data_IF_587208552590
#
_entry.id   IF_587208552590
#
_cell.length_a   1.000
_cell.length_b   1.000
_cell.length_c   1.000
_cell.angle_alpha   90.00
_cell.angle_beta   90.00
_cell.angle_gamma   90.00
#
_symmetry.space_group_name_H-M   'P 1'
#
loop_
_entity.id
_entity.type
_entity.pdbx_description
1 polymer ?
#
# COMPACT_ATOMS: atom_id res chain seq x y z
N UNK A 1 -2.19 20.05 18.31
CA UNK A 1 -1.22 21.53 17.99
C UNK A 1 -1.76 22.52 19.09
N UNK A 2 -0.21 22.83 19.99
CA UNK A 2 -0.28 23.41 21.12
C UNK A 2 0.06 24.95 20.40
N UNK A 3 -0.29 25.87 20.58
CA UNK A 3 0.29 26.81 19.89
C UNK A 3 0.57 27.71 21.26
N UNK A 4 1.80 27.73 21.80
CA UNK A 4 2.09 28.30 22.84
C UNK A 4 2.64 29.79 22.83
N UNK A 5 1.80 31.48 23.50
CA UNK A 5 2.10 32.86 23.00
C UNK A 5 3.43 32.96 23.12
N UNK A 6 3.66 33.50 22.06
CA UNK A 6 4.92 33.94 21.82
C UNK A 6 6.28 33.44 20.97
N UNK A 7 5.36 32.13 20.74
CA UNK A 7 6.46 31.06 20.20
C UNK A 7 5.75 30.80 18.10
N UNK A 8 7.28 30.87 17.39
CA UNK A 8 6.76 30.01 16.32
C UNK A 8 5.96 29.09 16.28
N UNK A 9 4.74 28.21 15.40
CA UNK A 9 4.71 27.25 15.29
C UNK A 9 5.35 26.40 14.69
N UNK A 10 4.88 24.92 15.40
CA UNK A 10 5.79 23.63 14.65
C UNK A 10 5.75 24.16 13.09
N UNK A 11 4.39 24.01 12.53
CA UNK A 11 4.64 24.88 10.97
C UNK A 11 5.29 25.72 10.86
N UNK A 12 5.61 26.72 11.38
CA UNK A 12 6.31 27.52 10.93
C UNK A 12 7.84 26.90 10.63
N UNK A 13 7.91 26.49 11.81
CA UNK A 13 9.56 25.78 11.50
C UNK A 13 9.84 24.87 10.94
N UNK A 14 8.77 24.47 10.20
CA UNK A 14 8.88 23.28 9.45
C UNK A 14 8.99 24.17 8.18
N UNK A 15 7.92 25.28 7.55
CA UNK A 15 7.70 26.36 6.52
C UNK A 15 9.29 26.67 5.94
N UNK A 16 9.57 27.72 7.45
CA UNK A 16 11.18 28.21 7.41
C UNK A 16 12.45 26.98 7.25
N UNK A 17 12.16 25.57 7.27
CA UNK A 17 13.57 24.83 7.19
C UNK A 17 13.29 24.36 5.69
N UNK A 18 12.12 24.33 5.16
CA UNK A 18 11.52 23.96 3.46
C UNK A 18 11.69 25.07 2.98
N UNK A 19 12.55 26.34 3.29
CA UNK A 19 12.10 27.41 2.66
C UNK A 19 11.08 27.97 1.52
N UNK A 20 9.74 27.53 2.36
CA UNK A 20 8.35 27.79 1.49
C UNK A 20 7.84 28.95 2.44
N UNK A 21 8.41 29.78 3.13
CA UNK A 21 8.21 30.97 3.41
C UNK A 21 8.58 32.17 2.72
N UNK A 22 7.85 33.48 2.56
CA UNK A 22 8.21 34.43 2.04
C UNK A 22 9.90 35.41 2.10
N UNK A 23 10.19 36.45 1.68
CA UNK A 23 11.10 36.55 2.37
C UNK A 23 11.27 37.67 3.83
N UNK A 24 10.20 38.25 3.85
CA UNK A 24 9.79 38.77 4.82
C UNK A 24 9.75 38.14 5.84
N UNK A 25 8.66 37.10 5.99
CA UNK A 25 8.08 35.51 6.66
C UNK A 25 9.47 35.19 7.33
N UNK A 26 10.73 35.37 6.42
CA UNK A 26 11.47 34.19 6.59
C UNK A 26 12.76 35.52 7.28
N UNK A 27 12.85 36.69 7.45
CA UNK A 27 13.71 37.41 7.97
C UNK A 27 12.98 37.49 9.34
N UNK A 28 11.92 37.51 9.43
CA UNK A 28 11.02 37.78 11.04
C UNK A 28 11.24 36.50 11.80
N UNK A 29 11.18 35.15 10.97
CA UNK A 29 11.02 33.80 11.83
C UNK A 29 12.73 33.57 12.17
N UNK A 30 13.78 34.09 11.84
CA UNK A 30 15.47 34.21 11.64
C UNK A 30 15.58 35.27 12.71
N UNK A 31 14.91 36.38 12.72
CA UNK A 31 15.34 37.49 14.17
C UNK A 31 14.97 36.80 15.17
N UNK A 32 13.91 36.21 15.32
CA UNK A 32 12.90 35.68 16.31
C UNK A 32 14.23 34.20 16.83
N UNK A 33 14.13 33.30 16.00
CA UNK A 33 15.42 32.47 16.25
C UNK A 33 16.83 32.62 16.90
N UNK A 34 16.88 33.56 16.04
CA UNK A 34 18.42 33.81 17.42
C UNK A 34 18.33 34.53 18.74
N UNK A 35 16.86 35.14 19.08
CA UNK A 35 16.24 35.43 20.68
C UNK A 35 15.67 34.79 21.18
N UNK A 36 15.23 33.48 20.84
CA UNK A 36 14.14 32.27 21.44
C UNK A 36 14.93 31.18 21.38
N UNK A 37 15.47 30.42 22.57
CA UNK A 37 16.09 29.52 22.40
C UNK A 37 15.01 28.42 22.87
N UNK A 38 14.04 28.26 22.89
CA UNK A 38 12.82 26.67 22.47
C UNK A 38 12.82 26.96 21.14
N UNK A 39 12.24 27.90 20.33
CA UNK A 39 12.48 27.89 18.73
C UNK A 39 13.35 26.98 18.33
N UNK A 40 14.49 27.86 18.57
CA UNK A 40 16.15 27.31 17.93
C UNK A 40 16.00 25.97 18.49
N UNK A 41 16.02 25.45 19.78
CA UNK A 41 15.70 23.96 19.95
C UNK A 41 14.74 23.19 19.21
N UNK A 42 13.71 22.87 18.85
CA UNK A 42 12.35 22.75 18.45
C UNK A 42 13.09 22.24 16.88
N UNK A 43 13.33 23.77 16.23
CA UNK A 43 13.72 23.69 15.24
C UNK A 43 15.68 22.69 14.46
N UNK A 44 16.22 22.57 15.84
CA UNK A 44 17.16 21.46 15.54
C UNK A 44 16.90 19.93 15.89
N UNK A 45 16.17 19.59 16.66
CA UNK A 45 14.89 18.57 16.42
C UNK A 45 14.43 17.93 15.49
N UNK A 46 13.61 19.02 15.08
CA UNK A 46 13.22 18.68 13.38
C UNK A 46 13.91 18.23 12.41
N UNK A 47 15.40 19.54 12.24
CA UNK A 47 16.19 19.45 11.43
C UNK A 47 17.06 17.97 11.23
N UNK A 48 17.33 17.31 12.12
CA UNK A 48 17.53 15.93 13.10
C UNK A 48 16.94 14.93 12.12
N UNK A 49 15.48 14.74 12.70
CA UNK A 49 14.97 14.02 12.00
C UNK A 49 14.69 13.55 10.49
N UNK A 50 14.87 15.10 10.09
CA UNK A 50 14.60 15.21 8.32
C UNK A 50 16.15 14.78 8.02
N UNK A 51 17.88 15.02 9.10
CA UNK A 51 18.92 14.24 8.05
C UNK A 51 18.73 12.73 8.07
N UNK A 52 17.89 12.41 9.19
CA UNK A 52 18.07 10.81 9.98
C UNK A 52 17.09 9.97 8.54
N UNK A 53 15.72 10.68 8.44
CA UNK A 53 15.32 10.41 7.23
C UNK A 53 15.65 10.59 5.92
N UNK A 54 16.54 11.32 5.22
CA UNK A 54 17.25 11.51 4.37
C UNK A 54 18.54 10.62 3.96
N UNK A 55 19.35 9.92 5.30
CA UNK A 55 20.05 8.79 5.59
C UNK A 55 19.51 7.60 5.16
N UNK A 56 18.24 7.48 5.86
CA UNK A 56 17.63 6.35 5.46
C UNK A 56 17.28 6.08 3.71
N UNK A 57 16.92 7.28 3.24
CA UNK A 57 16.54 7.42 1.93
C UNK A 57 18.08 6.77 0.98
N UNK A 58 18.75 8.29 1.60
CA UNK A 58 20.23 7.74 0.73
C UNK A 58 21.24 6.37 1.27
N UNK A 59 20.66 5.44 2.11
CA UNK A 59 21.62 4.49 1.89
C UNK A 59 21.28 3.61 0.64
N UNK A 60 22.11 3.23 -0.24
CA UNK A 60 22.37 3.01 -1.50
C UNK A 60 20.85 1.23 -1.60
N UNK A 61 20.00 1.60 -2.05
CA UNK A 61 18.91 0.43 -2.63
C UNK A 61 20.47 -0.43 -3.43
N UNK A 62 20.64 -1.78 -2.61
CA UNK A 62 21.54 -2.42 -3.33
C UNK A 62 21.41 -3.00 -4.79
N UNK A 63 21.71 -2.16 -5.24
CA UNK A 63 22.00 -2.40 -7.05
C UNK A 63 22.91 -3.58 -7.73
N UNK A 64 23.63 -3.39 -6.04
CA UNK A 64 25.05 -4.09 -6.17
C UNK A 64 24.84 -5.80 -6.35
N UNK A 65 24.14 -6.31 -5.84
CA UNK A 65 23.06 -7.84 -5.27
C UNK A 65 22.83 -8.17 -7.25
N UNK A 66 22.10 -7.47 -7.76
CA UNK A 66 21.83 -7.72 -8.95
C UNK A 66 23.06 -7.48 -10.05
N UNK A 67 24.05 -6.56 -9.84
CA UNK A 67 24.85 -6.38 -11.02
C UNK A 67 25.99 -7.80 -11.04
N UNK A 68 26.08 -8.28 -9.65
CA UNK A 68 26.93 -9.14 -8.50
C UNK A 68 26.73 -10.25 -9.21
N UNK A 69 25.33 -10.33 -9.15
CA UNK A 69 24.57 -11.79 -10.01
C UNK A 69 24.81 -11.77 -11.44
N UNK A 70 24.30 -11.24 -11.67
CA UNK A 70 24.86 -11.16 -13.43
C UNK A 70 26.34 -10.86 -14.02
N UNK A 71 27.28 -10.77 -13.17
CA UNK A 71 28.27 -10.78 -13.66
C UNK A 71 28.74 -12.50 -13.00
N UNK A 72 28.30 -12.99 -12.22
CA UNK A 72 28.63 -14.10 -11.81
C UNK A 72 27.84 -15.30 -12.59
N UNK A 73 27.08 -14.97 -13.44
CA UNK A 73 26.28 -15.75 -14.46
C UNK A 73 26.94 -15.76 -15.59
N UNK A 74 27.17 -14.60 -16.03
CA UNK A 74 28.03 -14.31 -17.03
C UNK A 74 29.49 -14.81 -17.22
N UNK A 75 30.29 -15.11 -16.15
CA UNK A 75 31.69 -15.88 -15.96
C UNK A 75 31.35 -17.15 -16.11
N UNK A 76 30.03 -17.49 -15.21
CA UNK A 76 29.76 -18.98 -15.75
C UNK A 76 29.30 -19.43 -17.09
N UNK A 77 28.83 -19.01 -17.78
CA UNK A 77 28.10 -18.85 -19.26
C UNK A 77 29.20 -18.91 -19.90
N UNK A 78 30.54 -17.81 -20.27
CA UNK A 78 31.61 -17.87 -20.75
C UNK A 78 32.54 -19.42 -20.53
N UNK A 79 32.44 -19.67 -19.55
CA UNK A 79 33.33 -20.85 -18.80
C UNK A 79 32.64 -22.70 -19.44
N UNK A 80 31.59 -22.01 -19.83
CA UNK A 80 30.49 -23.29 -20.53
C UNK A 80 31.20 -22.84 -22.24
N UNK A 81 31.83 -23.67 -22.09
CA UNK A 81 31.91 -24.07 -23.96
C UNK A 81 32.14 -25.16 -23.75
N UNK A 82 31.85 -25.88 -24.50
CA UNK A 82 32.97 -26.57 -25.93
C UNK A 82 32.59 -26.09 -27.27
N UNK A 83 33.16 -25.34 -27.80
CA UNK A 83 33.54 -25.95 -29.64
C UNK A 83 32.71 -27.22 -30.32
N UNK A 84 31.89 -26.68 -31.03
CA UNK A 84 31.16 -27.38 -31.84
C UNK A 84 31.70 -26.86 -33.43
N UNK A 85 32.72 -27.13 -33.91
CA UNK A 85 33.17 -26.68 -35.49
C UNK A 85 32.63 -28.02 -36.10
N UNK A 86 31.54 -27.53 -37.21
CA UNK A 86 31.00 -28.57 -38.14
C UNK A 86 31.93 -29.24 -38.84
N UNK A 87 33.00 -30.08 -38.65
CA UNK A 87 33.38 -31.01 -39.85
C UNK A 87 32.38 -31.78 -40.34
N UNK A 88 32.04 -31.25 -41.83
CA UNK A 88 31.22 -32.08 -42.65
C UNK A 88 32.14 -33.46 -42.84
N UNK A 89 31.56 -34.45 -42.49
CA UNK A 89 31.99 -35.74 -43.17
C UNK A 89 30.15 -36.28 -42.83
N UNK A 90 29.50 -36.18 -43.69
CA UNK A 90 28.32 -37.62 -44.28
C UNK A 90 28.68 -38.87 -44.09
N UNK A 91 28.42 -39.72 -43.44
CA UNK A 91 28.25 -41.21 -44.46
C UNK A 91 26.60 -41.51 -44.18
N UNK A 92 26.50 -42.02 -44.86
CA UNK A 92 25.18 -41.44 -45.83
C UNK A 92 23.58 -42.58 -45.01
N UNK A 93 24.38 -43.37 -44.00
CA UNK A 93 23.77 -44.35 -43.30
C UNK A 93 23.10 -44.07 -42.26
N UNK A 94 21.82 -43.03 -42.12
CA UNK A 94 21.39 -42.61 -40.68
C UNK A 94 19.86 -42.36 -41.36
N UNK A 95 19.50 -43.31 -42.04
CA UNK A 95 18.02 -43.42 -42.35
C UNK A 95 17.55 -44.29 -41.84
N UNK A 96 17.47 -44.44 -40.15
CA UNK A 96 16.64 -45.51 -39.23
C UNK A 96 16.38 -44.73 -37.95
N UNK A 97 15.25 -44.85 -37.54
CA UNK A 97 14.52 -44.89 -36.13
C UNK A 97 14.76 -43.91 -35.32
N UNK A 98 13.73 -42.97 -35.22
CA UNK A 98 13.52 -41.65 -33.88
C UNK A 98 13.48 -42.90 -33.23
N UNK A 99 14.07 -43.07 -31.88
CA UNK A 99 13.79 -43.58 -30.59
C UNK A 99 12.90 -43.04 -30.02
N UNK A 100 12.24 -43.56 -28.77
CA UNK A 100 11.29 -42.82 -28.11
C UNK A 100 11.94 -41.87 -27.03
N UNK A 101 13.11 -41.66 -26.62
CA UNK A 101 13.39 -40.76 -25.63
C UNK A 101 13.86 -39.24 -25.78
N UNK A 102 12.54 -38.84 -27.12
CA UNK A 102 12.63 -37.53 -27.50
C UNK A 102 11.22 -37.58 -27.15
N UNK A 103 10.40 -38.03 -26.94
CA UNK A 103 8.90 -37.59 -26.41
C UNK A 103 8.96 -37.71 -25.12
N UNK A 104 10.15 -38.45 -24.20
CA UNK A 104 9.92 -38.39 -22.71
C UNK A 104 10.83 -36.77 -22.48
N UNK A 105 11.69 -36.10 -23.20
CA UNK A 105 12.48 -35.07 -22.39
C UNK A 105 11.04 -34.39 -23.26
N UNK A 106 10.55 -33.79 -24.08
CA UNK A 106 9.57 -33.16 -24.37
C UNK A 106 8.07 -32.87 -23.52
N UNK A 107 7.86 -33.99 -23.36
CA UNK A 107 6.95 -34.17 -21.95
C UNK A 107 7.14 -33.74 -20.61
N UNK A 108 8.66 -33.73 -20.23
CA UNK A 108 9.16 -33.52 -19.15
C UNK A 108 9.29 -31.77 -18.91
N UNK A 109 9.53 -31.25 -19.90
CA UNK A 109 9.81 -29.98 -20.10
C UNK A 109 8.46 -29.08 -19.94
N UNK A 110 7.50 -29.57 -20.90
CA UNK A 110 5.94 -29.35 -20.90
C UNK A 110 5.39 -29.31 -18.98
N UNK A 111 5.46 -30.88 -18.49
CA UNK A 111 5.52 -30.58 -17.12
C UNK A 111 5.96 -29.93 -16.36
N UNK A 112 7.30 -29.32 -16.33
CA UNK A 112 7.96 -28.24 -15.20
C UNK A 112 7.18 -27.43 -16.03
N UNK A 113 7.38 -26.36 -16.75
CA UNK A 113 6.49 -25.27 -17.55
C UNK A 113 5.11 -25.03 -16.86
N UNK A 114 4.52 -25.98 -16.89
CA UNK A 114 2.90 -26.49 -16.48
C UNK A 114 2.96 -25.98 -14.84
N UNK A 115 4.07 -26.57 -14.15
CA UNK A 115 3.99 -26.51 -12.65
C UNK A 115 4.65 -25.08 -12.54
N UNK A 116 5.41 -24.69 -13.24
CA UNK A 116 5.66 -23.30 -12.77
C UNK A 116 4.95 -22.20 -13.32
N UNK A 117 3.35 -22.69 -14.25
CA UNK A 117 2.27 -21.69 -14.67
C UNK A 117 1.16 -22.19 -13.57
N UNK A 118 1.17 -23.22 -12.85
CA UNK A 118 -0.01 -23.22 -11.36
C UNK A 118 0.68 -23.17 -10.43
N UNK A 119 1.78 -23.09 -10.12
CA UNK A 119 2.35 -22.35 -8.72
C UNK A 119 1.73 -21.17 -8.21
N UNK A 120 1.27 -20.25 -7.39
CA UNK A 120 0.61 -19.22 -7.05
C UNK A 120 2.39 -18.29 -6.88
N UNK A 121 1.95 -17.15 -7.65
CA UNK A 121 3.10 -16.36 -7.88
C UNK A 121 2.72 -15.29 -6.89
N UNK A 122 4.17 -15.22 -5.45
CA UNK A 122 4.00 -14.78 -4.22
C UNK A 122 4.02 -13.26 -4.51
N UNK A 123 4.24 -12.43 -5.70
CA UNK A 123 4.20 -11.32 -6.02
C UNK A 123 3.47 -10.75 -6.34
N UNK A 124 2.42 -11.58 -7.01
CA UNK A 124 0.81 -11.17 -7.56
C UNK A 124 0.14 -10.69 -6.32
N UNK A 125 -0.17 -11.82 -5.26
CA UNK A 125 -1.08 -11.95 -4.17
C UNK A 125 -0.72 -10.25 -3.28
N UNK A 126 0.74 -9.71 -3.50
CA UNK A 126 1.21 -8.40 -2.30
C UNK A 126 0.75 -7.20 -3.04
N UNK A 127 0.67 -7.39 -4.35
CA UNK A 127 0.55 -6.12 -5.34
C UNK A 127 -0.85 -5.91 -5.72
N UNK A 128 -1.40 -7.06 -5.33
CA UNK A 128 -3.74 -7.21 -5.49
C UNK A 128 -3.50 -6.75 -3.82
N UNK A 129 -2.95 -6.93 -3.05
CA UNK A 129 -3.45 -6.52 -1.40
C UNK A 129 -2.93 -5.13 -1.06
N UNK A 130 -1.90 -4.70 -1.89
CA UNK A 130 -1.67 -3.31 -1.80
C UNK A 130 -2.36 -2.61 -2.64
N UNK A 131 -3.14 -2.76 -3.76
CA UNK A 131 -4.12 -2.19 -4.70
C UNK A 131 -5.44 -2.08 -3.64
N UNK A 132 -5.82 -2.88 -3.00
CA UNK A 132 -6.96 -3.26 -2.54
C UNK A 132 -6.86 -2.46 -0.65
N UNK A 133 -5.71 -1.92 -0.09
CA UNK A 133 -5.66 -1.60 1.24
C UNK A 133 -5.62 0.69 0.89
N UNK A 134 -6.40 0.72 1.80
CA UNK A 134 -6.30 2.63 1.82
C UNK A 134 -5.03 2.86 2.36
N UNK A 135 -4.54 4.20 1.76
CA UNK A 135 -3.35 4.97 2.67
C UNK A 135 -3.57 5.02 3.58
N UNK A 136 -3.34 4.76 4.62
CA UNK A 136 -3.47 5.03 6.08
C UNK A 136 -3.11 6.71 6.58
N UNK A 137 -2.33 7.37 5.58
CA UNK A 137 -1.88 8.14 5.67
C UNK A 137 -3.26 9.44 5.95
N UNK A 138 -3.77 9.17 4.73
CA UNK A 138 -4.51 9.94 4.13
C UNK A 138 -6.07 9.23 4.68
N UNK A 139 -6.54 8.28 5.06
CA UNK A 139 -7.71 7.24 5.80
C UNK A 139 -7.09 6.69 6.83
N UNK A 140 -6.83 7.31 7.85
CA UNK A 140 -6.71 6.73 9.23
C UNK A 140 -7.64 6.11 9.84
N UNK A 141 -8.92 6.41 9.28
CA UNK A 141 -10.48 5.62 9.59
C UNK A 141 -10.56 6.34 10.72
N UNK A 142 -11.82 7.89 10.71
CA UNK A 142 -12.10 8.91 11.47
C UNK A 142 -13.74 7.91 12.03
N UNK A 143 -13.94 7.94 12.95
CA UNK A 143 -15.09 7.43 13.79
C UNK A 143 -15.42 8.80 14.69
N UNK A 144 -16.48 8.40 14.90
CA UNK A 144 -17.16 9.44 15.91
C UNK A 144 -17.78 8.34 17.44
N UNK A 145 -18.06 9.06 18.48
CA UNK A 145 -18.56 8.49 19.53
C UNK A 145 -20.15 8.05 19.40
N UNK A 146 -19.97 6.67 19.77
CA UNK A 146 -21.35 6.09 19.79
C UNK A 146 -21.31 5.05 20.85
N UNK A 147 -23.32 4.90 21.33
CA UNK A 147 -23.51 3.99 22.26
C UNK A 147 -23.61 2.83 21.29
N UNK A 148 -23.11 1.87 22.39
CA UNK A 148 -23.76 0.48 21.26
C UNK A 148 -25.27 0.24 21.14
N UNK A 149 -26.04 1.14 21.89
CA UNK A 149 -27.64 1.02 21.65
C UNK A 149 -28.04 1.92 20.75
N UNK A 150 -26.71 2.79 19.69
CA UNK A 150 -27.24 3.49 19.08
C UNK A 150 -26.88 2.29 17.27
N UNK A 151 -25.92 1.74 17.31
CA UNK A 151 -25.57 1.03 16.24
C UNK A 151 -25.98 -0.65 16.22
N UNK A 152 -26.61 -0.85 17.24
CA UNK A 152 -26.96 -2.06 17.66
C UNK A 152 -28.38 -2.79 17.56
N UNK A 153 -28.85 -1.57 17.30
CA UNK A 153 -30.37 -1.07 16.60
C UNK A 153 -30.81 -2.15 15.84
N UNK A 154 -31.76 -3.20 15.96
CA UNK A 154 -31.96 -3.93 13.70
C UNK A 154 -32.35 -2.79 12.87
N UNK A 155 -31.94 -3.22 11.89
CA UNK A 155 -32.17 -2.46 10.80
C UNK A 155 -31.51 -1.69 9.72
N UNK A 156 -30.36 -0.93 10.14
CA UNK A 156 -29.36 -0.55 9.66
C UNK A 156 -28.23 -1.54 9.18
N UNK A 157 -28.69 -2.05 7.55
CA UNK A 157 -27.85 -2.52 6.74
C UNK A 157 -26.95 -1.95 5.93
N UNK A 158 -27.16 -0.54 5.63
CA UNK A 158 -26.80 0.36 4.88
C UNK A 158 -24.92 0.28 5.26
N UNK A 159 -24.11 -0.66 4.87
CA UNK A 159 -22.48 -0.28 5.40
C UNK A 159 -21.75 0.84 4.36
N UNK A 160 -22.67 1.25 3.06
CA UNK A 160 -21.63 2.27 2.44
C UNK A 160 -23.17 3.24 2.34
N UNK A 161 -23.54 4.40 2.84
CA UNK A 161 -24.38 5.62 2.71
C UNK A 161 -23.77 6.43 1.96
N UNK A 162 -24.63 7.24 0.90
CA UNK A 162 -24.04 7.61 -0.54
C UNK A 162 -23.56 9.12 0.43
N UNK A 163 -22.30 8.84 -0.21
CA UNK A 163 -21.01 9.99 0.37
C UNK A 163 -21.45 11.36 -0.78
N UNK A 164 -21.70 12.39 -0.39
CA UNK A 164 -21.60 13.44 -0.99
C UNK A 164 -20.61 14.11 -2.12
N UNK A 165 -20.87 14.85 -2.78
CA UNK A 165 -20.18 14.71 -4.47
C UNK A 165 -19.27 15.31 -3.94
N UNK A 166 -19.39 16.23 -3.01
CA UNK A 166 -18.07 17.06 -2.46
C UNK A 166 -16.47 16.21 -1.89
N UNK A 167 -17.02 15.41 -0.87
CA UNK A 167 -16.41 14.83 -0.39
C UNK A 167 -16.00 13.73 -1.00
N UNK A 168 -16.54 13.03 -2.05
CA UNK A 168 -16.23 12.50 -3.31
C UNK A 168 -14.89 12.25 -4.12
N UNK A 169 -14.92 13.90 -4.42
CA UNK A 169 -14.16 14.82 -4.99
C UNK A 169 -12.60 15.36 -4.37
N UNK A 170 -12.85 15.21 -2.86
CA UNK A 170 -11.82 15.67 -2.05
C UNK A 170 -11.32 14.53 -2.11
N UNK A 171 -11.95 13.09 -1.86
CA UNK A 171 -10.98 12.03 -1.64
C UNK A 171 -10.00 11.85 -3.08
N UNK A 172 -10.97 11.94 -4.38
CA UNK A 172 -9.93 12.03 -5.44
C UNK A 172 -8.71 12.58 -5.65
N UNK A 173 -9.04 13.59 -5.04
CA UNK A 173 -7.80 14.91 -5.05
C UNK A 173 -6.65 14.84 -4.01
N UNK A 174 -7.19 14.32 -3.15
CA UNK A 174 -6.20 13.38 -1.69
C UNK A 174 -5.43 12.55 -2.26
N UNK A 175 -6.17 11.67 -2.72
CA UNK A 175 -5.31 10.56 -3.66
C UNK A 175 -4.27 10.69 -4.76
N UNK A 176 -4.71 12.10 -5.73
CA UNK A 176 -4.26 12.37 -6.84
C UNK A 176 -5.03 11.46 -8.15
N UNK A 177 -5.93 10.86 -8.03
CA UNK A 177 -6.65 10.38 -8.80
C UNK A 177 -7.51 11.94 -9.44
N UNK A 178 -7.03 11.56 -11.14
CA UNK A 178 -7.76 12.05 -12.07
C UNK A 178 -8.99 12.15 -12.11
N UNK A 179 -10.23 13.05 -12.66
CA UNK A 179 -11.96 13.37 -12.23
C UNK A 179 -12.07 12.51 -13.70
N UNK A 180 -10.94 12.25 -14.70
CA UNK A 180 -11.71 11.15 -16.08
C UNK A 180 -11.54 9.94 -15.40
N UNK A 181 -10.72 8.99 -14.19
CA UNK A 181 -10.68 7.82 -13.95
C UNK A 181 -11.60 7.61 -12.71
N UNK A 182 -12.07 8.82 -11.61
CA UNK A 182 -12.92 8.81 -10.46
C UNK A 182 -13.95 8.01 -11.02
N UNK A 183 -14.91 7.92 -11.34
CA UNK A 183 -16.16 7.33 -11.40
C UNK A 183 -16.45 6.23 -12.42
N UNK A 184 -15.21 6.09 -12.80
CA UNK A 184 -14.91 4.68 -13.56
C UNK A 184 -14.45 3.50 -12.99
N UNK A 185 -13.57 3.53 -12.28
CA UNK A 185 -12.30 3.01 -11.93
C UNK A 185 -12.67 2.68 -10.19
N UNK A 186 -13.02 3.85 -9.58
CA UNK A 186 -13.85 3.43 -8.26
C UNK A 186 -14.57 3.65 -7.11
N UNK A 187 -14.97 3.30 -6.48
CA UNK A 187 -16.22 3.90 -5.58
C UNK A 187 -15.35 3.87 -4.17
N UNK A 188 -16.19 5.39 -3.69
CA UNK A 188 -15.59 6.33 -2.63
C UNK A 188 -16.32 5.35 -1.24
N UNK A 189 -15.52 4.85 -0.67
CA UNK A 189 -16.08 3.58 0.06
C UNK A 189 -15.70 4.20 1.59
N UNK A 190 -16.21 3.96 3.27
CA UNK A 190 -15.96 3.75 4.00
C UNK A 190 -14.88 3.34 4.70
N UNK A 191 -13.65 3.20 5.30
CA UNK A 191 -13.06 2.03 5.68
C UNK A 191 -13.08 1.67 7.31
N UNK A 192 -14.01 2.54 8.03
CA UNK A 192 -14.74 2.25 9.16
C UNK A 192 -16.13 2.49 9.08
N UNK A 193 -17.29 1.16 8.48
CA UNK A 193 -18.22 1.76 8.28
C UNK A 193 -18.99 2.39 9.56
N UNK A 194 -20.43 3.00 9.09
CA UNK A 194 -21.29 3.67 10.20
C UNK A 194 -21.79 2.91 11.60
N UNK A 195 -21.95 1.65 10.78
CA UNK A 195 -22.58 0.46 11.85
C UNK A 195 -21.71 0.52 12.94
N UNK A 196 -19.91 0.29 12.74
CA UNK A 196 -19.02 0.74 13.66
C UNK A 196 -18.94 1.94 13.99
N UNK A 197 -19.42 2.85 13.74
CA UNK A 197 -19.24 4.40 14.37
C UNK A 197 -18.26 4.92 13.25
N UNK A 198 -17.84 4.68 12.25
CA UNK A 198 -17.33 5.70 11.03
C UNK A 198 -17.90 7.16 10.84
N UNK A 199 -17.45 7.82 10.36
CA UNK A 199 -17.76 8.67 9.79
C UNK A 199 -17.92 8.93 8.16
N UNK A 200 -18.34 10.07 7.72
CA UNK A 200 -18.26 10.18 6.22
C UNK A 200 -16.73 11.42 6.29
N UNK A 201 -16.42 11.35 7.10
CA UNK A 201 -15.30 12.61 7.08
C UNK A 201 -14.33 12.10 6.12
N UNK A 202 -13.48 12.68 5.07
CA UNK A 202 -12.70 12.43 4.17
C UNK A 202 -11.33 11.72 4.71
N UNK A 203 -11.22 11.94 6.01
CA UNK A 203 -9.93 10.92 6.86
C UNK A 203 -10.60 9.73 6.86
N UNK A 204 -11.98 9.10 6.69
CA UNK A 204 -12.59 8.02 6.87
C UNK A 204 -13.31 7.37 5.45
N UNK A 205 -12.83 8.43 4.35
CA UNK A 205 -13.15 7.79 2.95
C UNK A 205 -11.74 7.45 2.46
N UNK A 206 -12.08 6.62 0.91
CA UNK A 206 -11.02 6.22 0.18
C UNK A 206 -11.66 5.58 -0.84
N UNK A 207 -10.83 5.75 -2.26
CA UNK A 207 -10.70 5.42 -3.33
C UNK A 207 -10.77 3.88 -3.09
N UNK A 208 -12.14 3.28 -3.41
CA UNK A 208 -11.63 1.43 -3.55
C UNK A 208 -11.65 1.13 -4.67
N UNK A 209 -10.94 0.58 -5.34
CA UNK A 209 -10.80 0.06 -7.07
C UNK A 209 -12.19 -0.98 -7.16
N UNK A 210 -12.90 -0.83 -8.30
CA UNK A 210 -12.97 -1.81 -9.10
C UNK A 210 -12.63 -2.94 -9.37
N UNK A 211 -11.46 -2.96 -10.00
CA UNK A 211 -10.45 -3.89 -10.65
C UNK A 211 -10.08 -4.72 -9.46
N UNK A 212 -10.18 -4.88 -8.68
CA UNK A 212 -9.54 -6.05 -7.73
C UNK A 212 -10.71 -7.37 -7.86
N UNK A 213 -10.17 -8.48 -7.83
CA UNK A 213 -10.91 -9.72 -7.40
C UNK A 213 -11.32 -10.23 -6.73
N UNK A 214 -10.43 -10.62 -5.80
CA UNK A 214 -10.41 -10.81 -4.42
C UNK A 214 -10.76 -10.25 -3.10
N UNK A 215 -10.01 -9.77 -3.51
CA UNK A 215 -9.68 -8.34 -2.12
C UNK A 215 -10.46 -7.33 -2.61
N UNK A 216 -12.01 -7.05 -2.78
CA UNK A 216 -12.97 -6.64 -3.61
C UNK A 216 -13.98 -5.57 -2.41
N UNK A 217 -14.68 -4.59 -3.23
CA UNK A 217 -15.98 -4.44 -2.21
C UNK A 217 -16.48 -5.59 -1.54
N UNK A 218 -17.21 -6.42 -1.97
CA UNK A 218 -18.10 -7.43 -1.46
C UNK A 218 -17.65 -8.22 -0.13
N UNK A 219 -16.16 -8.51 -0.27
CA UNK A 219 -15.48 -9.12 0.17
C UNK A 219 -15.25 -8.00 1.71
N UNK A 220 -14.78 -6.93 1.87
CA UNK A 220 -14.99 -6.02 2.79
C UNK A 220 -16.30 -5.78 3.37
N UNK A 221 -17.78 -5.86 2.65
CA UNK A 221 -18.83 -5.67 3.12
C UNK A 221 -19.69 -7.04 4.10
N UNK A 222 -18.55 -7.83 3.38
CA UNK A 222 -18.88 -9.17 4.39
C UNK A 222 -17.90 -9.32 6.02
N UNK A 223 -17.00 -8.87 6.15
CA UNK A 223 -16.47 -8.20 7.35
C UNK A 223 -16.92 -7.20 8.10
N UNK A 224 -17.13 -6.13 7.33
CA UNK A 224 -17.96 -4.72 8.15
C UNK A 224 -19.53 -5.61 9.20
N UNK A 225 -20.31 -6.01 8.25
CA UNK A 225 -21.34 -6.84 8.73
C UNK A 225 -20.46 -7.90 9.60
N UNK A 226 -20.15 -8.69 9.42
CA UNK A 226 -19.56 -9.66 10.06
C UNK A 226 -19.12 -9.02 11.24
N UNK A 227 -18.08 -7.86 11.74
CA UNK A 227 -17.68 -7.23 12.82
C UNK A 227 -18.99 -6.05 13.47
N UNK A 228 -19.59 -6.07 12.92
CA UNK A 228 -20.68 -5.21 13.50
C UNK A 228 -22.07 -6.03 14.45
N UNK A 229 -22.02 -7.32 13.69
CA UNK A 229 -22.51 -8.54 14.70
C UNK A 229 -21.78 -9.35 15.88
N UNK A 230 -20.20 -9.16 15.80
CA UNK A 230 -19.85 -9.53 16.59
C UNK A 230 -19.72 -8.92 17.91
N UNK A 231 -19.58 -6.97 17.65
CA UNK A 231 -19.29 -5.73 18.26
C UNK A 231 -21.22 -6.27 19.23
N UNK A 232 -21.93 -6.11 18.25
CA UNK A 232 -23.69 -6.57 18.93
C UNK A 232 -23.85 -7.44 19.63
N UNK A 233 -23.43 -8.64 19.55
CA UNK A 233 -23.08 -9.87 20.31
C UNK A 233 -22.18 -9.60 21.43
N UNK A 234 -21.79 -8.67 21.55
CA UNK A 234 -20.39 -8.18 22.64
C UNK A 234 -19.36 -9.46 22.13
N UNK A 235 -19.09 -10.49 21.48
CA UNK A 235 -18.31 -11.09 21.48
C UNK A 235 -16.34 -10.31 21.07
N UNK A 236 -16.60 -9.36 20.47
CA UNK A 236 -15.52 -8.34 20.75
C UNK A 236 -15.55 -6.89 20.68
N UNK A 237 -14.83 -6.10 21.56
CA UNK A 237 -15.30 -4.47 21.48
C UNK A 237 -15.32 -3.57 20.51
N UNK A 238 -15.80 -2.82 20.54
CA UNK A 238 -16.29 -1.77 19.19
C UNK A 238 -14.93 -1.19 18.88
N UNK A 239 -14.14 -1.12 19.77
CA UNK A 239 -12.78 -0.15 19.60
C UNK A 239 -11.75 -1.55 18.83
N UNK A 240 -12.06 -2.76 19.17
CA UNK A 240 -11.41 -3.62 18.90
C UNK A 240 -11.77 -3.74 17.11
N UNK A 241 -13.17 -3.72 16.66
CA UNK A 241 -13.58 -4.00 15.48
C UNK A 241 -13.20 -3.07 14.27
N UNK A 242 -13.07 -1.41 15.14
CA UNK A 242 -12.42 0.16 14.50
C UNK A 242 -10.76 -0.55 14.39
N UNK A 243 -10.45 -0.87 15.49
CA UNK A 243 -8.67 -1.04 15.25
C UNK A 243 -8.70 -2.08 14.36
N UNK A 244 -8.83 -3.47 14.24
CA UNK A 244 -8.62 -4.07 13.42
C UNK A 244 -8.84 -3.90 11.99
N UNK A 245 -10.02 -3.37 11.46
CA UNK A 245 -10.58 -2.80 10.22
C UNK A 245 -9.61 -1.29 9.36
N UNK A 246 -9.41 -0.41 10.46
CA UNK A 246 -8.96 0.37 9.96
C UNK A 246 -6.86 0.17 9.90
N UNK A 247 -6.88 -0.91 10.51
CA UNK A 247 -5.25 -1.10 10.44
C UNK A 247 -5.00 -1.76 9.39
N UNK A 248 -5.88 -2.91 8.68
CA UNK A 248 -5.67 -3.57 7.71
C UNK A 248 -7.12 -4.76 7.77
N UNK A 249 -7.66 -4.41 6.77
CA UNK A 249 -9.06 -4.92 6.69
C UNK A 249 -9.35 -6.48 5.82
N UNK A 250 -7.80 -6.79 5.34
CA UNK A 250 -7.47 -7.84 4.72
C UNK A 250 -7.24 -8.99 5.43
N UNK A 251 -6.04 -8.51 6.65
CA UNK A 251 -5.54 -9.56 7.87
C UNK A 251 -7.35 -9.00 8.73
N UNK A 252 -7.87 -8.55 8.85
CA UNK A 252 -9.12 -8.78 9.63
C UNK A 252 -10.30 -9.58 9.29
N UNK A 253 -10.42 -9.63 7.71
CA UNK A 253 -11.14 -10.70 7.04
C UNK A 253 -10.46 -12.25 7.74
N UNK A 254 -9.12 -11.97 7.15
CA UNK A 254 -8.69 -13.54 7.59
C UNK A 254 -8.82 -13.54 9.01
N UNK A 255 -8.68 -12.94 10.08
CA UNK A 255 -8.88 -13.28 11.54
C UNK A 255 -10.08 -13.98 11.93
N UNK A 256 -11.08 -13.24 11.59
CA UNK A 256 -13.02 -13.19 11.75
C UNK A 256 -13.29 -13.83 11.01
N UNK A 257 -13.12 -14.44 9.39
CA UNK A 257 -13.19 -15.83 8.63
C UNK A 257 -12.55 -16.76 8.61
#
# INVERSE_FOLDING_TARGET
MSIRPGHLSEVDLIRYLDREMSESESAAARLHLEGCEACSSDLREIAHVGEEMSRMIAAPFHLTDAVQARSSLQAKLKNAGPSLQPKNRFPVWLRSRMTPAFLGGVAGVLAIAALFLLLPNPGRSNAERAASLPNRALTPGMTRQVELGDICREGDDDLDPAVPVQRKEAVFREYGISPDHAGNDFQVDYLISPQLGGTDDVRNLWPQSYKETTWNAAAKDELERHLSQLVCERKITLQEAQHAIAHDWIAAYQKYF
#
